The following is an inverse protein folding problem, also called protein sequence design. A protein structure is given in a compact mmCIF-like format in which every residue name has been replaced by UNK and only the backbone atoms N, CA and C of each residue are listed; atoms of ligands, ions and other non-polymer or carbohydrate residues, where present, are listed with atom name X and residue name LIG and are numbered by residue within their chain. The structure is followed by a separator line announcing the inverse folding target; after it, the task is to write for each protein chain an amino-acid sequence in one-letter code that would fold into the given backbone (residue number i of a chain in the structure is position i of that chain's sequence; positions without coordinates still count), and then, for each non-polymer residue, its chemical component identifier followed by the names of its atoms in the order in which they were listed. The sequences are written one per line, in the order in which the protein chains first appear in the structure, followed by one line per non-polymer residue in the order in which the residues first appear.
data_IF_561473667276
#
_entry.id   IF_561473667276
#
_cell.length_a   1.000
_cell.length_b   1.000
_cell.length_c   1.000
_cell.angle_alpha   90.00
_cell.angle_beta   90.00
_cell.angle_gamma   90.00
#
_symmetry.space_group_name_H-M   'P 1'
#
loop_
_entity.id
_entity.type
_entity.pdbx_description
1 polymer ?
#
# COMPACT_ATOMS: atom_id res chain seq x y z
N UNK A 1 -29.94 -16.81 -12.23
CA UNK A 1 -28.45 -15.67 -12.44
C UNK A 1 -28.51 -15.27 -10.84
N UNK A 2 -27.47 -15.32 -10.68
CA UNK A 2 -26.81 -14.59 -8.93
C UNK A 2 -26.51 -13.31 -9.08
N UNK A 3 -27.75 -12.80 -8.31
CA UNK A 3 -28.00 -11.25 -8.27
C UNK A 3 -26.96 -10.86 -7.10
N UNK A 4 -25.89 -9.71 -7.31
CA UNK A 4 -25.36 -9.28 -6.87
C UNK A 4 -25.73 -8.40 -6.03
N UNK A 5 -26.16 -7.97 -4.26
CA UNK A 5 -26.92 -6.88 -3.75
C UNK A 5 -26.05 -6.20 -3.03
N UNK A 6 -25.95 -5.06 -3.16
CA UNK A 6 -25.10 -4.43 -2.65
C UNK A 6 -26.05 -3.40 -1.35
N UNK A 7 -26.22 -3.93 0.24
CA UNK A 7 -26.94 -3.97 1.13
C UNK A 7 -26.07 -3.47 2.45
N UNK A 8 -26.75 -2.69 3.54
CA UNK A 8 -26.43 -2.40 5.02
C UNK A 8 -26.29 -3.38 5.84
N UNK A 9 -26.38 -4.70 5.24
CA UNK A 9 -26.11 -5.44 6.30
C UNK A 9 -24.74 -6.07 6.01
N UNK A 10 -24.34 -6.02 5.23
CA UNK A 10 -22.58 -6.76 4.75
C UNK A 10 -22.33 -5.45 4.30
N UNK A 11 -22.10 -4.71 4.14
CA UNK A 11 -22.07 -3.43 3.98
C UNK A 11 -22.41 -1.81 4.72
N UNK A 12 -21.70 -1.87 6.20
CA UNK A 12 -22.67 -1.16 7.23
C UNK A 12 -22.36 0.06 6.61
N UNK A 13 -21.37 0.73 6.01
CA UNK A 13 -20.82 2.06 6.02
C UNK A 13 -21.86 2.83 4.81
N UNK A 14 -22.43 2.00 4.12
CA UNK A 14 -23.66 3.02 3.05
C UNK A 14 -24.94 3.44 3.85
N UNK A 15 -24.84 3.09 5.06
CA UNK A 15 -26.28 3.97 6.01
C UNK A 15 -25.08 5.42 6.37
N UNK A 16 -24.11 5.87 6.07
CA UNK A 16 -23.68 7.20 6.03
C UNK A 16 -23.97 7.88 4.51
N UNK A 17 -24.20 7.29 4.05
CA UNK A 17 -24.71 8.15 2.42
C UNK A 17 -26.35 7.84 2.02
N UNK A 18 -27.38 7.66 3.43
CA UNK A 18 -28.81 8.06 2.99
C UNK A 18 -28.78 9.50 2.46
N UNK A 19 -30.05 9.27 1.32
CA UNK A 19 -30.13 10.06 0.49
C UNK A 19 -29.36 11.08 0.20
N UNK A 20 -27.75 10.11 -0.55
CA UNK A 20 -27.22 10.55 -1.65
C UNK A 20 -27.70 10.12 -2.91
N UNK A 21 -27.34 10.20 -3.68
CA UNK A 21 -26.72 9.15 -4.77
C UNK A 21 -25.56 8.75 -4.93
N UNK A 22 -25.64 7.34 -5.17
CA UNK A 22 -24.49 6.39 -5.73
C UNK A 22 -24.43 5.74 -7.11
N UNK A 23 -23.75 5.93 -7.57
CA UNK A 23 -23.11 5.40 -8.81
C UNK A 23 -22.23 3.64 -8.55
N UNK A 24 -23.41 2.84 -9.39
CA UNK A 24 -22.33 1.75 -8.82
C UNK A 24 -23.01 0.89 -10.06
N UNK A 25 -21.82 -0.69 -10.03
CA UNK A 25 -22.26 -1.24 -11.23
C UNK A 25 -23.00 -2.65 -10.55
N UNK A 26 -23.80 -3.38 -11.23
CA UNK A 26 -24.61 -4.63 -11.97
C UNK A 26 -23.92 -5.28 -11.19
N UNK A 27 -22.61 -5.71 -10.22
CA UNK A 27 -22.01 -6.52 -9.93
C UNK A 27 -21.28 -7.51 -10.78
N UNK A 28 -21.51 -7.77 -11.90
CA UNK A 28 -20.43 -8.04 -13.02
C UNK A 28 -19.61 -8.04 -13.33
N UNK A 29 -18.97 -6.60 -13.21
CA UNK A 29 -17.81 -5.94 -13.31
C UNK A 29 -17.49 -4.85 -12.16
N UNK A 30 -16.28 -4.24 -12.33
CA UNK A 30 -15.63 -3.63 -11.00
C UNK A 30 -16.47 -2.13 -11.65
N UNK A 31 -16.87 -1.42 -10.71
CA UNK A 31 -17.31 -0.22 -11.19
C UNK A 31 -15.53 0.97 -11.60
N UNK A 32 -14.68 0.59 -10.64
CA UNK A 32 -13.44 1.50 -10.96
C UNK A 32 -13.33 3.04 -10.80
N UNK A 33 -14.37 2.94 -10.03
CA UNK A 33 -13.91 4.22 -9.22
C UNK A 33 -12.74 5.04 -8.98
N UNK A 34 -12.18 4.01 -8.45
CA UNK A 34 -10.81 3.87 -8.30
C UNK A 34 -10.34 3.67 -9.65
N UNK A 35 -9.46 4.84 -10.30
CA UNK A 35 -9.59 5.37 -9.54
C UNK A 35 -10.32 6.70 -10.80
N UNK A 36 -10.95 6.44 -11.31
CA UNK A 36 -11.52 7.48 -12.38
C UNK A 36 -12.76 8.11 -11.93
N UNK A 37 -12.79 7.97 -10.39
CA UNK A 37 -13.47 9.46 -10.13
C UNK A 37 -12.57 10.60 -10.12
N UNK A 38 -11.26 10.18 -9.06
CA UNK A 38 -10.12 11.21 -9.27
C UNK A 38 -10.01 11.70 -10.17
N UNK A 39 -9.49 10.92 -11.37
CA UNK A 39 -9.78 11.50 -13.13
C UNK A 39 -11.19 12.44 -13.01
N UNK A 40 -12.23 11.95 -13.02
CA UNK A 40 -13.45 12.97 -13.15
C UNK A 40 -13.26 14.40 -12.30
N UNK A 41 -12.98 14.17 -11.66
CA UNK A 41 -12.50 15.60 -10.25
C UNK A 41 -11.44 16.22 -11.05
N UNK A 42 -10.37 16.34 -11.00
CA UNK A 42 -9.14 16.70 -11.86
C UNK A 42 -9.94 17.30 -12.72
N UNK A 43 -10.58 16.59 -13.92
CA UNK A 43 -10.88 16.92 -15.41
C UNK A 43 -11.90 18.06 -15.35
N UNK A 44 -12.88 17.97 -14.32
CA UNK A 44 -14.35 18.86 -13.58
C UNK A 44 -13.31 20.41 -13.21
N UNK A 45 -12.21 20.02 -12.35
CA UNK A 45 -11.85 21.43 -11.87
C UNK A 45 -10.95 22.16 -13.07
N UNK A 46 -10.02 21.61 -13.75
CA UNK A 46 -9.83 22.32 -15.21
C UNK A 46 -10.61 22.77 -15.98
N UNK A 47 -11.95 21.80 -16.46
CA UNK A 47 -12.77 22.39 -16.93
C UNK A 47 -13.53 24.46 -15.99
N UNK A 48 -13.35 24.08 -14.58
CA UNK A 48 -14.28 24.97 -14.23
C UNK A 48 -13.16 26.44 -14.47
N UNK A 49 -11.84 25.87 -14.36
CA UNK A 49 -11.13 27.05 -14.41
C UNK A 49 -10.58 27.66 -15.39
N UNK A 50 -10.65 27.20 -16.32
CA UNK A 50 -9.94 27.38 -17.94
C UNK A 50 -11.46 28.20 -18.22
N UNK A 51 -12.86 27.65 -18.04
CA UNK A 51 -14.11 28.75 -18.63
C UNK A 51 -14.32 29.84 -17.66
N UNK A 52 -13.92 30.08 -16.47
CA UNK A 52 -13.46 31.25 -15.67
C UNK A 52 -12.40 31.55 -15.03
N UNK A 53 -11.62 32.46 -16.35
CA UNK A 53 -10.36 32.78 -15.93
C UNK A 53 -10.22 34.45 -15.10
N UNK A 54 -11.22 34.59 -14.28
CA UNK A 54 -11.18 35.53 -13.11
C UNK A 54 -10.92 34.67 -11.69
N UNK A 55 -10.92 33.12 -11.80
CA UNK A 55 -10.15 32.53 -10.61
C UNK A 55 -8.72 32.71 -10.72
N UNK A 56 -8.32 33.50 -9.83
CA UNK A 56 -6.68 33.60 -9.52
C UNK A 56 -6.10 32.05 -9.23
N UNK A 57 -5.24 31.58 -10.09
CA UNK A 57 -4.68 30.80 -9.58
C UNK A 57 -3.03 30.60 -10.34
N UNK A 58 -2.06 29.58 -9.74
CA UNK A 58 -0.69 29.70 -10.46
C UNK A 58 -0.41 28.91 -11.31
N UNK A 59 0.38 28.23 -12.05
CA UNK A 59 0.67 26.87 -13.19
C UNK A 59 0.43 25.95 -12.56
N UNK A 60 -1.00 25.43 -13.20
CA UNK A 60 -1.11 24.05 -12.59
C UNK A 60 -1.20 23.37 -14.31
N UNK A 61 -0.64 21.98 -13.58
CA UNK A 61 0.09 20.79 -14.01
C UNK A 61 -0.51 19.39 -13.79
N UNK A 62 -1.31 18.55 -14.42
CA UNK A 62 -1.77 17.20 -14.88
C UNK A 62 -1.38 16.48 -14.95
N UNK A 63 -0.49 15.20 -14.16
CA UNK A 63 -0.50 14.08 -15.00
C UNK A 63 -1.30 13.09 -14.61
N UNK A 64 -1.70 11.68 -15.76
CA UNK A 64 -1.87 10.43 -15.49
C UNK A 64 -1.21 9.74 -15.47
N UNK A 65 -1.05 8.17 -14.63
CA UNK A 65 0.23 7.87 -14.76
C UNK A 65 -1.10 5.70 -15.03
N UNK A 66 -0.42 4.85 -15.62
CA UNK A 66 -1.03 3.48 -15.81
C UNK A 66 -0.52 3.06 -14.63
N UNK A 67 -0.48 1.61 -14.04
CA UNK A 67 0.24 0.54 -13.12
C UNK A 67 0.09 0.86 -11.60
N UNK A 68 -0.87 2.34 -11.73
CA UNK A 68 -0.45 2.26 -9.71
C UNK A 68 -1.34 0.87 -8.99
N UNK A 69 -2.28 0.48 -9.54
CA UNK A 69 -2.71 -1.09 -9.15
C UNK A 69 -1.57 -1.86 -8.37
N UNK A 70 -0.57 -1.83 -9.31
CA UNK A 70 0.54 -3.04 -9.49
C UNK A 70 2.09 -2.38 -8.62
N UNK A 71 1.50 -1.19 -7.61
CA UNK A 71 2.46 -0.65 -7.08
C UNK A 71 4.20 0.36 -7.68
N UNK A 72 3.85 0.23 -9.11
CA UNK A 72 4.76 1.04 -10.20
C UNK A 72 4.56 2.39 -11.01
N UNK A 73 3.13 2.92 -10.85
CA UNK A 73 2.52 4.13 -11.47
C UNK A 73 3.85 4.91 -11.48
N UNK A 74 4.46 5.44 -10.42
CA UNK A 74 5.32 6.47 -9.64
C UNK A 74 6.54 6.02 -10.53
N UNK A 75 6.82 4.88 -10.96
CA UNK A 75 8.77 4.41 -11.00
C UNK A 75 8.93 5.30 -12.58
N UNK A 76 8.25 5.30 -13.50
CA UNK A 76 8.83 6.05 -14.55
C UNK A 76 8.57 7.50 -14.82
N UNK A 77 7.83 8.07 -13.47
CA UNK A 77 7.50 10.03 -13.19
C UNK A 77 8.55 10.63 -13.49
N UNK A 78 8.68 11.34 -14.59
CA UNK A 78 9.55 12.26 -14.83
C UNK A 78 9.67 13.48 -14.19
N UNK A 79 9.82 13.65 -12.52
CA UNK A 79 9.33 14.81 -11.68
C UNK A 79 10.41 16.27 -12.21
N UNK A 80 11.21 16.02 -13.12
CA UNK A 80 12.00 16.94 -13.38
C UNK A 80 11.30 17.77 -14.85
N UNK A 81 10.60 17.15 -15.36
CA UNK A 81 9.64 17.58 -16.66
C UNK A 81 8.76 18.27 -16.12
N UNK A 82 7.83 17.57 -14.88
CA UNK A 82 6.86 17.73 -14.34
C UNK A 82 7.01 19.46 -13.39
N UNK A 83 8.18 19.46 -12.91
CA UNK A 83 9.07 20.72 -12.32
C UNK A 83 6.86 21.68 -11.65
N UNK A 84 7.33 20.84 -10.63
CA UNK A 84 6.24 21.95 -9.66
C UNK A 84 6.75 21.98 -8.03
N UNK A 85 6.35 22.88 -7.23
CA UNK A 85 6.72 23.19 -5.56
C UNK A 85 5.98 22.01 -5.08
N UNK A 86 4.99 21.29 -5.64
CA UNK A 86 4.34 20.40 -4.92
C UNK A 86 3.22 19.81 -5.57
N UNK A 87 2.86 18.32 -4.97
CA UNK A 87 1.37 18.36 -5.83
C UNK A 87 0.50 17.62 -4.81
N UNK A 88 -0.62 16.81 -5.38
CA UNK A 88 -1.39 16.24 -4.53
C UNK A 88 -1.82 14.81 -5.50
N UNK A 89 -1.76 14.03 -5.31
CA UNK A 89 -2.63 12.27 -5.91
C UNK A 89 -3.70 12.74 -4.99
N UNK A 90 -4.94 12.37 -6.12
CA UNK A 90 -6.73 12.37 -6.06
C UNK A 90 -7.01 11.11 -6.47
N UNK A 91 -6.55 10.10 -4.83
CA UNK A 91 -6.62 8.41 -5.34
C UNK A 91 -7.08 8.19 -3.63
N UNK A 92 -7.92 8.97 -2.90
CA UNK A 92 -8.01 8.39 -1.39
C UNK A 92 -9.67 7.90 -1.66
N UNK A 93 -9.88 7.56 -0.32
CA UNK A 93 -11.29 6.64 -0.24
C UNK A 93 -12.27 7.60 -0.10
N UNK A 94 -13.23 7.87 1.12
CA UNK A 94 -14.02 8.58 1.61
C UNK A 94 -13.86 9.95 1.27
N UNK A 95 -15.02 10.30 1.25
CA UNK A 95 -15.07 12.01 1.65
C UNK A 95 -14.49 12.64 2.57
N UNK A 96 -13.83 13.33 2.47
CA UNK A 96 -12.73 14.10 3.05
C UNK A 96 -11.77 13.16 3.98
N UNK A 97 -10.97 12.28 3.57
CA UNK A 97 -9.73 11.66 3.67
C UNK A 97 -8.43 13.01 3.27
N UNK A 98 -7.70 12.59 4.02
CA UNK A 98 -6.71 14.03 3.46
C UNK A 98 -5.19 13.04 4.44
N UNK A 99 -4.27 12.33 3.46
CA UNK A 99 -3.28 11.41 4.15
C UNK A 99 -2.07 11.87 3.61
N UNK A 100 -0.80 12.14 4.85
CA UNK A 100 0.32 12.81 4.33
C UNK A 100 0.94 11.25 5.04
N UNK A 101 0.28 10.28 5.67
CA UNK A 101 1.81 9.35 6.01
C UNK A 101 1.30 7.91 6.02
N UNK A 102 2.15 6.88 5.07
CA UNK A 102 1.87 6.00 5.14
C UNK A 102 2.91 4.78 5.38
N UNK A 103 2.57 3.53 4.94
CA UNK A 103 3.75 2.43 5.68
C UNK A 103 5.16 3.40 4.95
N UNK A 104 6.03 2.48 5.40
CA UNK A 104 7.64 2.01 4.72
C UNK A 104 7.40 0.80 4.48
N UNK A 105 7.71 0.26 3.27
CA UNK A 105 7.42 -1.15 2.45
C UNK A 105 8.84 -1.64 1.76
N UNK A 106 8.42 -3.06 2.64
CA UNK A 106 9.53 -4.04 1.99
C UNK A 106 9.32 -5.49 1.57
N UNK A 107 9.58 -5.82 0.60
CA UNK A 107 9.54 -7.06 0.17
C UNK A 107 10.91 -8.31 1.19
N UNK A 108 10.83 -9.03 1.13
CA UNK A 108 11.62 -10.22 1.52
C UNK A 108 11.19 -11.90 0.42
N UNK A 109 11.81 -11.87 -0.44
CA UNK A 109 11.84 -13.79 -1.23
C UNK A 109 13.06 -14.03 -0.02
N UNK A 110 12.72 -15.59 0.18
CA UNK A 110 12.83 -16.60 0.82
C UNK A 110 13.63 -17.74 0.30
N UNK A 111 14.73 -18.25 -0.37
CA UNK A 111 14.71 -19.65 -1.05
C UNK A 111 15.41 -19.98 -0.06
N UNK A 112 15.09 -21.86 -0.33
CA UNK A 112 15.95 -22.63 1.15
C UNK A 112 16.06 -23.82 0.08
N UNK A 113 17.51 -24.16 0.68
CA UNK A 113 18.12 -25.26 0.04
C UNK A 113 18.27 -26.62 0.68
N UNK A 114 17.26 -27.83 0.40
CA UNK A 114 17.56 -28.62 1.46
C UNK A 114 18.52 -29.65 1.38
N UNK A 115 18.24 -31.04 1.48
CA UNK A 115 19.09 -31.95 1.08
C UNK A 115 18.04 -33.35 1.32
N UNK A 116 17.38 -33.82 0.43
CA UNK A 116 16.35 -35.07 0.20
C UNK A 116 17.03 -36.50 -0.25
N UNK A 117 16.32 -37.16 1.10
CA UNK A 117 17.06 -38.38 0.65
C UNK A 117 15.63 -39.23 1.36
N UNK A 118 15.82 -40.91 0.92
CA UNK A 118 15.17 -41.89 1.23
C UNK A 118 14.34 -41.73 2.97
N UNK A 119 12.97 -41.53 3.61
CA UNK A 119 12.81 -41.45 4.97
C UNK A 119 12.97 -42.21 5.44
N UNK A 120 13.01 -43.27 5.02
CA UNK A 120 13.43 -44.96 6.03
C UNK A 120 15.03 -45.13 6.53
N UNK A 121 15.87 -43.86 5.89
CA UNK A 121 17.58 -43.44 5.98
C UNK A 121 17.68 -42.28 6.22
N UNK A 122 16.54 -41.34 6.83
CA UNK A 122 16.71 -39.70 6.41
C UNK A 122 17.61 -39.31 7.93
N UNK A 123 17.59 -40.47 9.01
CA UNK A 123 17.85 -40.19 10.18
C UNK A 123 19.27 -39.33 10.40
N UNK A 124 19.71 -38.09 10.76
CA UNK A 124 20.80 -37.23 10.50
C UNK A 124 21.58 -37.40 9.39
N UNK A 125 20.78 -37.46 8.49
CA UNK A 125 21.14 -36.93 6.72
C UNK A 125 20.46 -35.77 6.10
N UNK A 126 18.67 -35.94 5.66
CA UNK A 126 17.93 -35.56 5.75
C UNK A 126 18.09 -33.66 6.09
N UNK A 127 17.87 -32.61 5.42
CA UNK A 127 17.51 -31.74 5.74
C UNK A 127 16.28 -31.33 4.92
N UNK A 128 15.00 -31.23 5.45
CA UNK A 128 14.07 -30.63 5.21
C UNK A 128 13.64 -28.98 4.60
N UNK A 129 14.00 -28.88 3.31
CA UNK A 129 13.16 -27.14 3.12
C UNK A 129 12.16 -26.85 3.53
N UNK A 130 10.93 -27.86 3.74
CA UNK A 130 9.87 -26.94 4.18
C UNK A 130 9.94 -27.26 5.89
N UNK A 131 10.40 -27.77 6.31
CA UNK A 131 10.98 -28.06 8.11
C UNK A 131 11.80 -26.38 8.19
N UNK A 132 12.38 -26.16 7.41
CA UNK A 132 12.89 -24.84 7.74
C UNK A 132 12.76 -23.80 7.27
N UNK A 133 11.36 -23.59 6.56
CA UNK A 133 10.42 -22.95 5.85
C UNK A 133 9.53 -22.57 7.29
N UNK A 134 9.24 -23.33 7.70
CA UNK A 134 8.21 -23.54 9.14
C UNK A 134 9.13 -22.79 10.14
N UNK A 135 10.43 -23.57 10.31
CA UNK A 135 11.22 -22.71 11.67
C UNK A 135 11.55 -21.87 11.46
N UNK A 136 12.30 -20.96 10.15
CA UNK A 136 12.19 -19.45 9.82
C UNK A 136 10.70 -18.79 10.26
N UNK A 137 9.35 -19.29 9.96
CA UNK A 137 8.26 -18.39 9.91
C UNK A 137 8.14 -18.59 11.65
N UNK A 138 8.41 -19.20 12.27
CA UNK A 138 7.99 -19.60 13.66
C UNK A 138 8.95 -18.77 14.46
N UNK A 139 9.98 -17.91 13.92
CA UNK A 139 10.91 -17.19 14.63
C UNK A 139 10.22 -15.79 14.87
N UNK A 140 9.31 -15.56 13.44
CA UNK A 140 8.65 -14.59 13.46
C UNK A 140 7.28 -14.23 14.61
N UNK A 141 7.13 -12.92 15.28
CA UNK A 141 6.17 -12.79 15.97
C UNK A 141 4.54 -12.81 15.64
N UNK A 142 4.12 -14.03 16.15
CA UNK A 142 3.07 -14.29 15.80
C UNK A 142 1.78 -13.54 15.97
N UNK A 143 2.22 -12.43 16.44
CA UNK A 143 1.20 -11.16 16.54
C UNK A 143 0.86 -10.21 15.52
N UNK A 144 2.31 -9.85 15.16
CA UNK A 144 2.66 -9.01 14.02
C UNK A 144 2.25 -8.98 12.44
N UNK A 145 1.12 -9.64 12.72
CA UNK A 145 0.57 -10.32 11.05
C UNK A 145 -0.72 -9.29 10.79
N UNK A 146 -1.06 -8.84 9.34
CA UNK A 146 -1.98 -7.75 9.10
C UNK A 146 -3.72 -8.15 10.01
N UNK A 147 -3.93 -9.25 9.99
CA UNK A 147 -5.13 -9.70 11.03
C UNK A 147 -5.23 -9.80 12.39
N UNK A 148 -3.90 -8.67 13.04
CA UNK A 148 -3.72 -9.05 14.40
C UNK A 148 -3.29 -7.54 14.39
N UNK A 149 -3.02 -6.74 13.57
CA UNK A 149 -2.64 -5.17 13.94
C UNK A 149 -3.32 -4.51 12.95
N UNK A 150 -3.73 -3.32 13.80
CA UNK A 150 -4.21 -2.01 13.51
C UNK A 150 -3.76 -0.49 13.72
N UNK A 151 -3.82 0.87 13.02
CA UNK A 151 -3.52 1.99 12.96
C UNK A 151 -1.72 1.79 12.62
N UNK A 152 -1.11 2.31 13.45
CA UNK A 152 0.41 2.80 13.12
C UNK A 152 1.08 1.45 13.40
N UNK A 153 0.45 0.28 13.79
CA UNK A 153 1.42 -1.36 14.16
C UNK A 153 1.82 -1.89 12.58
N UNK A 154 2.84 -2.29 13.03
CA UNK A 154 3.35 -2.78 11.47
C UNK A 154 3.38 -4.17 11.43
N UNK A 155 3.58 -4.79 10.46
CA UNK A 155 3.58 -6.40 10.04
C UNK A 155 4.76 -7.11 9.51
N UNK A 156 4.46 -8.54 9.36
CA UNK A 156 5.17 -9.42 8.60
C UNK A 156 4.11 -10.25 8.20
N UNK A 157 3.89 -10.23 6.72
CA UNK A 157 2.88 -10.93 6.12
C UNK A 157 3.15 -11.75 5.07
N UNK A 158 3.31 -13.08 5.48
CA UNK A 158 3.85 -14.21 4.25
C UNK A 158 2.79 -14.14 2.87
N UNK A 159 3.16 -13.86 2.17
CA UNK A 159 2.40 -13.73 0.99
C UNK A 159 2.43 -15.37 0.02
N UNK A 160 3.89 -16.10 0.09
CA UNK A 160 3.50 -17.50 -0.22
C UNK A 160 4.42 -18.32 0.16
N UNK A 161 4.18 -19.50 0.34
CA UNK A 161 5.00 -20.80 0.47
C UNK A 161 4.63 -21.90 -0.31
N UNK A 162 5.71 -21.87 -0.98
CA UNK A 162 5.74 -23.31 -1.95
C UNK A 162 6.75 -24.08 -1.79
N UNK A 163 7.23 -25.40 -1.99
CA UNK A 163 8.15 -26.16 -1.94
C UNK A 163 7.82 -27.58 -2.07
N UNK A 164 9.24 -28.61 -1.62
CA UNK A 164 9.25 -29.79 -0.91
C UNK A 164 10.60 -30.30 -0.19
N UNK A 165 10.99 -31.48 -0.17
CA UNK A 165 12.23 -31.62 1.06
C UNK A 165 13.34 -30.96 0.61
N UNK A 166 12.89 -30.65 -0.97
CA UNK A 166 14.92 -30.60 -1.94
C UNK A 166 14.64 -28.54 -2.07
N UNK A 167 13.69 -28.43 -1.69
CA UNK A 167 13.92 -26.99 -1.76
C UNK A 167 12.42 -26.74 -1.40
N UNK A 168 12.74 -25.08 -0.78
CA UNK A 168 11.55 -24.27 -0.65
C UNK A 168 11.87 -22.57 -0.93
N UNK A 169 10.26 -21.94 -0.69
CA UNK A 169 10.42 -20.70 -1.19
C UNK A 169 9.61 -20.17 -0.51
N UNK A 170 9.89 -18.64 0.72
CA UNK A 170 8.54 -18.02 0.46
C UNK A 170 9.00 -16.49 0.51
N UNK A 171 7.68 -15.82 0.49
CA UNK A 171 8.13 -14.19 0.18
C UNK A 171 7.14 -13.61 1.19
N UNK A 172 7.39 -12.62 1.85
CA UNK A 172 6.99 -11.81 2.86
C UNK A 172 6.93 -10.40 2.42
N UNK A 173 6.04 -9.43 2.73
CA UNK A 173 5.96 -8.11 2.59
C UNK A 173 5.73 -7.58 4.30
N UNK A 174 7.22 -6.46 4.32
CA UNK A 174 7.08 -6.11 5.58
C UNK A 174 6.79 -4.47 5.78
N UNK A 175 5.76 -4.11 6.49
CA UNK A 175 5.09 -2.93 6.67
C UNK A 175 5.58 -2.10 7.77
N UNK A 176 5.93 -0.47 8.11
CA UNK A 176 5.77 -0.15 9.33
C UNK A 176 5.75 1.32 9.08
N UNK A 177 4.90 1.91 9.84
CA UNK A 177 4.77 3.59 9.63
C UNK A 177 6.16 4.37 10.14
N UNK A 178 7.10 3.59 11.37
CA UNK A 178 8.01 3.96 11.91
C UNK A 178 9.25 3.53 11.12
N UNK A 179 10.21 4.16 10.49
CA UNK A 179 11.24 4.01 10.37
C UNK A 179 12.47 3.37 10.90
N UNK A 180 12.35 3.34 12.23
CA UNK A 180 13.45 3.18 12.80
C UNK A 180 12.89 0.96 13.38
N UNK A 181 11.74 0.80 13.42
CA UNK A 181 10.82 -0.15 13.50
C UNK A 181 10.75 -1.02 12.16
N UNK A 182 10.62 -0.06 10.92
CA UNK A 182 10.44 -0.77 10.10
C UNK A 182 12.49 -1.48 9.68
N UNK A 183 13.38 -0.55 9.60
CA UNK A 183 14.74 -1.50 9.79
C UNK A 183 15.21 -2.35 10.38
N UNK A 184 14.01 -2.46 12.05
CA UNK A 184 14.23 -3.14 12.77
C UNK A 184 13.66 -4.48 12.26
N UNK A 185 12.64 -4.61 11.98
CA UNK A 185 12.02 -5.99 11.04
C UNK A 185 12.52 -6.08 9.73
N UNK A 186 13.59 -5.65 8.81
CA UNK A 186 14.12 -6.05 8.28
C UNK A 186 15.51 -6.67 8.36
N UNK A 187 15.98 -6.17 9.77
CA UNK A 187 16.64 -6.87 10.66
C UNK A 187 16.84 -7.89 11.04
N UNK A 188 15.82 -8.38 11.58
CA UNK A 188 15.05 -9.50 12.22
C UNK A 188 15.03 -10.34 11.26
N UNK A 189 14.35 -10.31 9.91
CA UNK A 189 14.51 -11.20 8.64
C UNK A 189 16.05 -11.83 8.57
N UNK A 190 16.84 -11.06 8.22
CA UNK A 190 18.29 -11.13 8.51
C UNK A 190 18.82 -12.00 9.40
N UNK A 191 18.72 -11.74 10.39
CA UNK A 191 18.67 -12.42 11.54
C UNK A 191 18.74 -13.72 11.81
N UNK A 192 17.66 -13.79 11.82
CA UNK A 192 16.83 -15.37 11.40
C UNK A 192 17.39 -16.14 10.31
N UNK A 193 17.66 -15.60 9.22
CA UNK A 193 19.04 -16.46 8.14
C UNK A 193 19.89 -16.52 8.92
N UNK A 194 20.48 -15.74 9.34
CA UNK A 194 21.67 -16.10 9.96
C UNK A 194 22.07 -17.17 10.94
N UNK A 195 20.95 -17.34 12.13
CA UNK A 195 20.72 -18.21 13.11
C UNK A 195 20.72 -19.45 12.67
N UNK A 196 19.82 -19.60 11.46
CA UNK A 196 19.45 -20.95 11.05
C UNK A 196 20.27 -21.35 10.28
N UNK A 197 21.40 -20.33 9.24
CA UNK A 197 22.50 -20.97 8.65
C UNK A 197 23.61 -21.45 9.37
N UNK A 198 23.75 -21.28 10.74
CA UNK A 198 25.14 -21.25 12.31
C UNK A 198 24.75 -23.35 12.14
N UNK A 199 23.38 -23.51 11.77
CA UNK A 199 23.12 -24.77 12.39
C UNK A 199 23.73 -26.02 11.17
N UNK A 200 24.37 -25.30 9.74
CA UNK A 200 24.57 -26.12 8.99
C UNK A 200 26.41 -25.67 8.46
N UNK A 201 27.08 -26.32 7.52
CA UNK A 201 28.29 -26.79 7.32
C UNK A 201 27.91 -25.36 5.65
N UNK A 202 27.36 -25.17 5.62
CA UNK A 202 27.04 -24.37 4.33
C UNK A 202 25.81 -23.53 4.21
N UNK A 203 25.64 -22.41 3.18
CA UNK A 203 24.36 -21.91 3.54
C UNK A 203 23.24 -22.68 2.81
N UNK A 204 21.86 -22.69 3.52
CA UNK A 204 21.09 -23.37 3.02
C UNK A 204 19.76 -21.90 2.82
N UNK A 205 19.42 -20.91 3.62
CA UNK A 205 18.99 -20.11 3.23
C UNK A 205 19.42 -18.55 2.68
N UNK A 206 18.63 -18.19 2.18
CA UNK A 206 19.13 -17.01 1.25
C UNK A 206 17.82 -16.14 1.17
N UNK A 207 18.09 -14.63 1.79
CA UNK A 207 17.48 -13.90 1.84
C UNK A 207 17.50 -12.78 0.69
N UNK A 208 16.51 -12.48 -0.31
CA UNK A 208 16.31 -11.40 -1.15
C UNK A 208 15.46 -10.22 -1.11
N UNK A 209 16.21 -9.45 -0.36
CA UNK A 209 15.43 -8.40 0.28
C UNK A 209 15.30 -7.07 -0.19
N UNK A 210 14.33 -5.94 -0.81
CA UNK A 210 14.12 -4.75 -1.38
C UNK A 210 13.24 -3.64 -0.52
N UNK A 211 13.87 -2.89 -0.91
CA UNK A 211 12.92 -1.55 -0.33
C UNK A 211 11.59 -1.27 -1.29
N UNK A 212 10.20 -1.33 -1.40
CA UNK A 212 9.65 -0.43 -2.72
C UNK A 212 8.91 0.64 -2.61
N UNK A 213 9.01 1.46 -0.74
CA UNK A 213 8.55 2.97 -0.97
C UNK A 213 8.92 2.92 0.89
N UNK A 214 8.67 4.52 0.83
CA UNK A 214 9.11 4.71 2.90
C UNK A 214 7.53 5.77 2.55
N UNK A 215 7.51 6.10 4.21
CA UNK A 215 6.39 6.48 4.32
C UNK A 215 6.53 8.42 4.19
N UNK A 216 5.63 8.88 3.64
CA UNK A 216 5.90 10.08 2.73
C UNK A 216 6.08 11.09 3.70
N UNK A 217 5.41 11.00 5.19
CA UNK A 217 5.37 12.11 6.13
C UNK A 217 6.89 12.30 6.32
N UNK A 218 7.94 11.63 6.34
CA UNK A 218 9.26 12.27 6.57
C UNK A 218 9.57 13.36 5.00
N UNK A 219 8.66 13.71 4.23
CA UNK A 219 9.26 14.51 3.19
C UNK A 219 8.19 15.29 3.50
N UNK A 220 7.04 15.37 3.64
CA UNK A 220 5.85 16.24 3.90
C UNK A 220 5.95 16.96 4.86
N UNK A 221 6.34 16.68 6.24
CA UNK A 221 6.68 17.25 7.40
C UNK A 221 7.54 18.48 7.18
N UNK A 222 8.65 18.53 6.43
CA UNK A 222 9.26 19.87 5.82
C UNK A 222 8.76 20.80 5.82
N UNK A 223 7.47 20.81 5.27
CA UNK A 223 6.62 22.19 5.01
C UNK A 223 5.26 21.30 5.00
N UNK A 224 4.39 21.92 5.99
CA UNK A 224 2.84 20.98 6.11
C UNK A 224 2.40 22.21 5.80
N UNK A 225 2.44 23.19 4.74
CA UNK A 225 1.60 24.30 4.51
C UNK A 225 0.38 24.12 3.30
N UNK A 226 1.24 22.54 2.77
CA UNK A 226 0.44 21.87 1.80
C UNK A 226 -0.51 21.36 2.44
N UNK A 227 -0.30 20.51 3.42
CA UNK A 227 -1.48 19.70 4.30
C UNK A 227 -2.56 20.62 4.43
N UNK A 228 -1.88 21.60 5.41
CA UNK A 228 -3.13 23.22 5.66
C UNK A 228 -4.15 23.54 4.99
N UNK A 229 -3.32 23.68 4.04
CA UNK A 229 -3.86 24.42 1.83
C UNK A 229 -5.58 23.58 2.12
N UNK A 230 -4.94 22.23 1.94
CA UNK A 230 -6.16 21.30 1.76
C UNK A 230 -7.01 21.09 2.69
N UNK A 231 -6.72 20.77 3.95
CA UNK A 231 -7.90 20.63 5.40
C UNK A 231 -8.30 22.19 5.17
N UNK A 232 -7.93 22.96 4.71
CA UNK A 232 -8.64 24.60 4.86
C UNK A 232 -9.40 24.75 3.54
N UNK A 233 -9.11 24.13 2.72
CA UNK A 233 -10.43 24.05 1.60
C UNK A 233 -11.09 23.21 1.66
N UNK A 234 -11.12 21.71 2.54
CA UNK A 234 -12.22 21.26 3.02
C UNK A 234 -13.16 22.07 4.21
N UNK A 235 -12.39 22.54 4.81
CA UNK A 235 -13.59 23.13 6.20
C UNK A 235 -14.22 23.95 5.41
N UNK A 236 -13.42 24.90 4.15
CA UNK A 236 -14.58 26.09 3.57
C UNK A 236 -15.84 25.14 2.59
N UNK A 237 -15.29 24.11 2.30
CA UNK A 237 -16.49 23.52 1.83
C UNK A 237 -17.65 22.41 2.22
N UNK A 238 -17.44 22.94 4.15
CA UNK A 238 -18.26 22.20 5.07
C UNK A 238 -17.80 20.89 4.84
N UNK A 239 -16.79 20.48 4.46
CA UNK A 239 -16.25 18.88 4.73
C UNK A 239 -15.56 18.82 5.82
N UNK A 240 -15.53 18.33 6.71
CA UNK A 240 -14.39 17.87 7.99
C UNK A 240 -13.45 16.85 7.35
N UNK A 241 -11.86 17.41 7.40
CA UNK A 241 -11.60 16.58 7.25
C UNK A 241 -10.93 15.13 7.98
N UNK A 242 -10.64 14.19 7.14
CA UNK A 242 -10.29 12.82 7.91
C UNK A 242 -8.68 12.42 7.70
N UNK A 243 -8.10 13.20 8.95
CA UNK A 243 -6.14 12.67 8.60
C UNK A 243 -5.96 11.51 9.47
N UNK A 244 -5.70 10.17 8.98
CA UNK A 244 -5.36 9.07 9.07
C UNK A 244 -4.31 8.67 8.78
N UNK A 245 -3.19 7.57 9.15
CA UNK A 245 -2.61 6.84 8.77
C UNK A 245 -2.78 5.83 7.41
N UNK A 246 -2.29 6.26 6.30
CA UNK A 246 -2.83 4.80 5.30
C UNK A 246 -1.95 3.69 5.92
N UNK A 247 -2.73 2.36 5.67
CA UNK A 247 -1.90 0.93 6.37
C UNK A 247 -1.67 0.45 4.29
N UNK A 248 -1.06 1.63 3.90
CA UNK A 248 -0.56 1.31 2.34
C UNK A 248 0.54 2.41 1.77
N UNK A 249 1.13 1.91 0.60
CA UNK A 249 1.58 2.99 -0.18
C UNK A 249 0.60 3.92 -1.30
N UNK A 250 1.03 4.71 -1.90
CA UNK A 250 0.03 5.39 -3.01
C UNK A 250 1.36 6.03 -3.73
N UNK A 251 1.47 6.27 -5.21
CA UNK A 251 2.09 6.64 -5.64
C UNK A 251 2.34 8.63 -5.25
N UNK A 252 2.31 9.06 -4.26
CA UNK A 252 2.34 10.58 -3.44
C UNK A 252 3.76 10.01 -2.36
N UNK A 253 3.72 8.53 -2.01
CA UNK A 253 4.88 8.24 -1.18
C UNK A 253 6.17 7.99 -2.56
N UNK A 254 6.00 7.49 -3.34
CA UNK A 254 7.30 7.67 -4.17
C UNK A 254 7.62 8.94 -4.96
N UNK A 255 6.85 9.60 -5.46
CA UNK A 255 7.00 10.81 -5.62
C UNK A 255 7.26 11.85 -4.99
N UNK A 256 6.78 11.63 -3.25
CA UNK A 256 7.28 12.77 -2.67
C UNK A 256 9.08 12.44 -2.39
N UNK A 257 9.85 11.17 -2.40
CA UNK A 257 10.49 10.74 -2.06
C UNK A 257 11.78 11.22 -3.24
N UNK A 258 10.86 11.34 -4.83
CA UNK A 258 11.38 12.20 -6.11
C UNK A 258 11.86 13.18 -6.00
N UNK A 259 11.25 13.79 -4.67
CA UNK A 259 11.84 15.56 -4.56
C UNK A 259 10.43 16.47 -4.78
N UNK A 260 9.23 15.67 -5.11
CA UNK A 260 7.57 16.73 -5.00
C UNK A 260 6.87 15.85 -3.83
N UNK A 261 6.87 16.71 -2.81
CA UNK A 261 5.94 16.72 -1.47
C UNK A 261 4.25 16.64 -2.61
N UNK A 262 3.94 14.92 -2.13
CA UNK A 262 2.62 14.93 -2.53
C UNK A 262 1.36 14.11 -2.01
N UNK A 263 0.92 14.66 -0.96
CA UNK A 263 -0.23 14.34 -0.10
C UNK A 263 -1.09 13.60 -0.83
N UNK A 264 -2.01 12.96 -0.46
CA UNK A 264 -3.29 12.12 -0.99
C UNK A 264 -4.48 12.63 -1.05
N UNK A 265 -5.53 13.01 -1.63
CA UNK A 265 -7.08 13.27 -1.29
C UNK A 265 -7.65 12.25 -1.78
N UNK A 266 -9.10 12.36 -1.02
CA UNK A 266 -10.03 11.68 -0.95
C UNK A 266 -10.86 11.83 -2.64
N UNK A 267 -10.99 10.28 -3.41
CA UNK A 267 -12.06 10.70 -4.45
C UNK A 267 -13.20 9.97 -4.03
N UNK A 268 -13.56 9.84 -3.25
CA UNK A 268 -14.76 9.73 -2.63
C UNK A 268 -15.02 8.37 -3.17
N UNK A 269 -14.39 7.24 -3.33
CA UNK A 269 -15.17 6.09 -3.98
C UNK A 269 -14.67 5.25 -1.95
N UNK A 270 -15.76 3.99 -2.24
CA UNK A 270 -16.38 2.90 -1.40
C UNK A 270 -15.87 1.62 -1.69
N UNK A 271 -15.79 0.49 -0.84
CA UNK A 271 -15.75 -0.71 -1.11
C UNK A 271 -14.94 -1.44 -2.54
N UNK A 272 -13.40 -0.52 -2.74
CA UNK A 272 -12.43 -0.15 -3.71
C UNK A 272 -12.27 -2.24 -3.81
N UNK A 273 -11.56 -2.16 -4.93
CA UNK A 273 -10.81 -3.76 -5.49
C UNK A 273 -11.96 -4.24 -5.22
N UNK A 274 -13.42 -4.26 -5.67
CA UNK A 274 -14.59 -5.45 -5.28
C UNK A 274 -15.54 -5.02 -6.15
N UNK A 275 -16.66 -6.21 -6.59
CA UNK A 275 -17.93 -5.69 -6.87
C UNK A 275 -19.10 -4.63 -6.52
N UNK A 276 -18.33 -4.53 -5.07
CA UNK A 276 -19.76 -3.88 -4.48
C UNK A 276 -19.39 -2.41 -4.62
N UNK A 277 -17.94 -2.12 -5.08
CA UNK A 277 -17.75 -0.52 -5.13
C UNK A 277 -18.61 0.27 -5.18
N UNK A 278 -18.69 1.54 -4.69
CA UNK A 278 -19.31 2.31 -5.39
C UNK A 278 -19.06 3.77 -5.04
N UNK A 279 -19.49 4.91 -5.27
CA UNK A 279 -19.02 6.06 -5.19
C UNK A 279 -20.71 6.98 -5.31
#
# INVERSE_FOLDING_TARGET
EERYTLNTKDFPNLKNYEGHTLITTDGSTLLGADDKSGIAEIMTAMEILINNPSIPHGTIKVAFGPDEEIGVGADKFDVEQFDVDFAYTVDGGPLGELQYETFSAAQANITIQGKNVHPGTAKDTMINALQLAIDFHNQLPADEVPEKTEGYEGFFHLMALDGNPEEASMSYIIRDHDREKFEARKAQITHIQEELNQRFDQERIKVDMYDQYYNMKEIIEKDMSIVELAKQAMIELGISPVIEPVRGGTDGSKISYMGIPTPNLFAGGENMHGRFEFV
#
